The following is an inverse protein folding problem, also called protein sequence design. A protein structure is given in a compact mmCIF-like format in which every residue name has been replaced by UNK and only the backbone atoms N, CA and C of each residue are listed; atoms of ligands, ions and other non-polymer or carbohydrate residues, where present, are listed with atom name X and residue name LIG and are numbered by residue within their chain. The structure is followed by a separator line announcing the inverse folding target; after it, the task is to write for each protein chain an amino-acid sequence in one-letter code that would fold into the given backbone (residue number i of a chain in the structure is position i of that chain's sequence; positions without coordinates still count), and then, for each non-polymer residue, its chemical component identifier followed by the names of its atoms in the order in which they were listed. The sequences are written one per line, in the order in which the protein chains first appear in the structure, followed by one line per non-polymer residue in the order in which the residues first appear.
data_IF_769194923783
#
_entry.id   IF_769194923783
#
_cell.length_a   1.000
_cell.length_b   1.000
_cell.length_c   1.000
_cell.angle_alpha   90.00
_cell.angle_beta   90.00
_cell.angle_gamma   90.00
#
_symmetry.space_group_name_H-M   'P 1'
#
loop_
_entity.id
_entity.type
_entity.pdbx_description
1 polymer ?
#
# COMPACT_ATOMS: atom_id res chain seq x y z
N UNK A 1 16.62 -17.93 8.25
CA UNK A 1 16.86 -17.51 7.14
C UNK A 1 15.98 -16.29 6.94
N UNK A 2 16.79 -15.37 5.99
CA UNK A 2 16.13 -14.11 5.37
C UNK A 2 14.90 -14.69 4.58
N UNK A 3 14.03 -14.36 4.38
CA UNK A 3 12.89 -14.52 2.95
C UNK A 3 13.11 -13.05 2.20
N UNK A 4 12.55 -13.99 1.14
CA UNK A 4 12.99 -13.03 -0.15
C UNK A 4 11.54 -11.53 0.28
N UNK A 5 12.13 -10.41 0.19
CA UNK A 5 10.66 -9.63 0.26
C UNK A 5 10.70 -8.92 -0.67
N UNK A 6 9.35 -8.26 -0.89
CA UNK A 6 9.85 -6.55 -1.68
C UNK A 6 10.93 -5.91 -1.88
N UNK A 7 11.31 -5.75 -0.72
CA UNK A 7 12.73 -4.74 -0.41
C UNK A 7 13.99 -5.81 -0.77
N UNK A 8 14.00 -6.34 -0.54
CA UNK A 8 14.65 -7.11 -0.78
C UNK A 8 15.00 -7.71 -2.56
N UNK A 9 14.45 -7.82 -3.24
CA UNK A 9 14.02 -7.91 -4.60
C UNK A 9 14.62 -6.25 -5.40
N UNK A 10 14.20 -5.60 -4.62
CA UNK A 10 14.43 -4.07 -5.14
C UNK A 10 16.29 -3.45 -5.15
N UNK A 11 16.60 -4.09 -3.97
CA UNK A 11 17.97 -4.09 -3.28
C UNK A 11 18.87 -4.80 -4.42
N UNK A 12 18.35 -5.91 -4.46
CA UNK A 12 19.33 -7.04 -5.73
C UNK A 12 19.33 -6.31 -6.94
N UNK A 13 18.06 -5.38 -7.23
CA UNK A 13 18.47 -4.64 -8.51
C UNK A 13 19.13 -2.98 -8.49
N UNK A 14 19.23 -2.82 -7.53
CA UNK A 14 20.47 -1.85 -7.10
C UNK A 14 19.70 -1.09 -6.63
N UNK A 15 18.58 -1.05 -6.13
CA UNK A 15 17.82 0.42 -5.38
C UNK A 15 18.07 0.53 -3.92
N UNK A 16 18.35 2.02 -3.44
CA UNK A 16 17.88 2.11 -1.99
C UNK A 16 16.58 1.67 -1.51
N UNK A 17 16.31 1.32 -0.21
CA UNK A 17 14.72 1.14 0.31
C UNK A 17 14.49 1.99 1.40
N UNK A 18 13.61 2.67 1.23
CA UNK A 18 12.83 3.10 2.36
C UNK A 18 11.54 2.71 3.32
N UNK A 19 11.01 2.48 3.77
CA UNK A 19 9.79 2.74 4.76
C UNK A 19 9.78 4.26 5.69
N UNK A 20 8.40 4.77 5.04
CA UNK A 20 7.89 5.98 5.74
C UNK A 20 6.60 5.98 6.47
N UNK A 21 6.48 5.75 7.81
CA UNK A 21 4.97 5.56 8.63
C UNK A 21 4.72 6.95 9.70
N UNK A 22 3.98 7.71 9.45
CA UNK A 22 3.52 9.02 10.43
C UNK A 22 3.58 8.49 12.27
N UNK A 23 3.96 7.56 12.51
CA UNK A 23 3.32 6.99 13.76
C UNK A 23 4.60 6.29 14.80
N UNK A 24 3.99 5.49 15.61
CA UNK A 24 4.96 5.54 16.68
C UNK A 24 5.74 4.17 16.13
N UNK A 25 6.83 3.91 16.17
CA UNK A 25 7.60 2.50 15.29
C UNK A 25 7.27 1.17 16.29
N UNK A 26 7.04 1.57 17.40
CA UNK A 26 6.11 0.08 18.01
C UNK A 26 4.96 0.21 17.36
N UNK A 27 4.14 0.74 17.13
CA UNK A 27 2.92 0.48 16.62
C UNK A 27 2.93 -1.34 15.54
N UNK A 28 2.23 -1.88 16.20
CA UNK A 28 2.11 -3.12 15.12
C UNK A 28 3.41 -3.89 14.92
N UNK A 29 5.14 -3.03 15.93
CA UNK A 29 6.08 -3.73 16.03
C UNK A 29 6.67 -3.49 14.33
N UNK A 30 5.97 -2.23 13.81
CA UNK A 30 6.68 -1.84 12.39
C UNK A 30 7.95 -1.63 12.54
N UNK A 31 8.54 -1.32 13.41
CA UNK A 31 9.96 -1.33 13.81
C UNK A 31 10.11 -2.74 13.24
N UNK A 32 10.37 -3.59 13.81
CA UNK A 32 10.81 -4.91 13.82
C UNK A 32 10.92 -5.78 12.78
N UNK A 33 9.02 -5.52 12.00
CA UNK A 33 8.77 -6.00 10.84
C UNK A 33 9.49 -5.85 9.44
N UNK A 34 9.10 -3.90 9.83
CA UNK A 34 10.28 -3.58 8.21
C UNK A 34 11.51 -3.83 8.32
N UNK A 35 12.57 -3.71 9.11
CA UNK A 35 13.96 -4.09 9.35
C UNK A 35 14.01 -5.53 9.14
N UNK A 36 13.32 -6.55 9.33
CA UNK A 36 13.21 -8.14 9.04
C UNK A 36 12.56 -8.14 7.56
N UNK A 37 12.09 -7.43 6.80
CA UNK A 37 11.52 -7.12 5.52
C UNK A 37 12.89 -6.67 4.82
N UNK A 38 14.20 -6.21 5.57
CA UNK A 38 15.20 -5.45 4.96
C UNK A 38 15.15 -4.60 4.10
N UNK A 39 14.58 -3.33 4.61
CA UNK A 39 15.04 -2.26 4.04
C UNK A 39 15.69 -1.37 4.76
N UNK A 40 16.08 -0.52 4.23
CA UNK A 40 17.73 0.10 4.18
C UNK A 40 17.19 1.66 5.35
N UNK A 41 16.28 2.49 5.32
CA UNK A 41 15.53 3.31 6.12
C UNK A 41 14.57 2.75 6.66
N UNK A 42 14.13 3.12 8.42
CA UNK A 42 12.88 3.17 8.81
C UNK A 42 12.70 4.71 9.11
N UNK A 43 11.78 5.44 8.84
CA UNK A 43 11.29 6.67 9.18
C UNK A 43 9.83 6.26 9.76
N UNK A 44 10.09 6.94 11.22
CA UNK A 44 8.79 7.12 11.91
C UNK A 44 8.31 8.30 12.14
N UNK A 45 7.65 8.85 13.27
CA UNK A 45 7.33 10.07 13.39
C UNK A 45 8.33 10.93 14.15
N UNK A 46 9.03 10.46 14.79
CA UNK A 46 10.31 10.67 15.67
C UNK A 46 11.45 11.13 14.55
N UNK A 47 11.19 11.00 13.50
CA UNK A 47 12.39 10.58 11.65
C UNK A 47 12.48 11.43 11.08
N UNK A 48 11.06 12.00 11.11
CA UNK A 48 10.74 13.15 10.30
C UNK A 48 11.32 14.39 9.87
N UNK A 49 12.06 14.76 9.25
CA UNK A 49 12.93 15.76 8.85
C UNK A 49 12.40 17.32 8.42
N UNK A 50 11.15 17.04 8.18
CA UNK A 50 9.89 18.31 7.46
C UNK A 50 9.14 18.89 8.69
N UNK A 51 8.60 20.07 8.35
CA UNK A 51 8.05 20.31 9.38
C UNK A 51 6.54 19.74 9.42
N UNK A 52 6.22 19.25 10.76
CA UNK A 52 4.97 18.15 11.27
C UNK A 52 4.35 19.08 11.09
N UNK A 53 2.81 18.72 10.34
CA UNK A 53 1.88 19.43 10.09
C UNK A 53 0.40 18.32 11.31
N UNK A 54 -0.59 18.49 12.29
CA UNK A 54 -1.68 17.09 12.25
C UNK A 54 -2.90 17.67 11.69
N UNK A 55 -3.58 16.66 11.07
CA UNK A 55 -5.14 16.87 11.01
C UNK A 55 -5.67 15.46 11.69
N UNK A 56 -6.88 16.25 12.88
CA UNK A 56 -7.04 15.54 13.71
C UNK A 56 -6.11 15.00 14.79
N UNK A 57 -5.71 14.00 15.24
CA UNK A 57 -5.05 12.95 16.21
C UNK A 57 -3.56 13.14 15.23
N UNK A 58 -3.59 12.78 13.92
CA UNK A 58 -2.49 12.24 12.89
C UNK A 58 -1.97 13.26 12.40
N UNK A 59 -0.46 13.01 12.34
CA UNK A 59 0.34 13.75 11.16
C UNK A 59 -0.54 13.49 10.20
N UNK A 60 -0.69 14.43 9.27
CA UNK A 60 -1.80 14.57 7.95
C UNK A 60 -0.70 13.99 6.54
N UNK A 61 -1.28 13.79 5.84
CA UNK A 61 -0.53 12.83 4.74
C UNK A 61 0.29 14.00 3.84
N UNK A 62 -0.07 15.09 3.90
CA UNK A 62 0.52 16.31 3.13
C UNK A 62 2.61 16.22 3.89
N UNK A 63 2.67 16.52 5.19
CA UNK A 63 3.45 15.84 6.38
C UNK A 63 4.14 14.74 5.42
N UNK A 64 3.60 13.33 5.49
CA UNK A 64 4.32 12.25 5.07
C UNK A 64 4.79 12.72 3.92
N UNK A 65 3.79 13.36 2.26
CA UNK A 65 4.21 13.77 1.18
C UNK A 65 5.56 13.99 1.09
N UNK A 66 5.35 15.50 2.06
CA UNK A 66 6.50 16.69 1.82
C UNK A 66 8.15 15.67 2.25
N UNK A 67 7.83 14.75 3.37
CA UNK A 67 9.16 13.81 3.68
C UNK A 67 9.37 12.78 2.51
N UNK A 68 8.40 12.24 2.18
CA UNK A 68 8.54 11.71 0.74
C UNK A 68 9.57 12.37 -0.75
N UNK A 69 8.90 13.39 -0.61
CA UNK A 69 9.48 14.19 -1.84
C UNK A 69 11.15 14.54 -1.89
N UNK A 70 11.20 14.68 -0.41
CA UNK A 70 12.39 14.72 0.20
C UNK A 70 13.60 13.85 0.28
N UNK A 71 12.61 12.48 0.58
CA UNK A 71 13.96 11.50 0.48
C UNK A 71 13.95 11.32 -1.01
N UNK A 72 12.78 11.46 -1.78
CA UNK A 72 13.41 11.49 -3.63
C UNK A 72 14.09 12.56 -4.29
N UNK A 73 14.62 13.75 -3.52
CA UNK A 73 15.23 14.66 -3.80
C UNK A 73 16.72 14.61 -3.35
N UNK A 74 17.17 13.52 -2.48
CA UNK A 74 18.35 13.25 -1.43
C UNK A 74 18.84 12.49 -1.85
N UNK A 75 18.04 11.76 -2.17
CA UNK A 75 18.47 10.07 -2.58
C UNK A 75 19.11 10.13 -4.14
N UNK A 76 20.79 9.38 -4.08
CA UNK A 76 21.24 9.89 -6.02
C UNK A 76 20.87 8.37 -6.58
N UNK A 77 20.82 7.76 -5.64
CA UNK A 77 20.08 5.98 -6.15
C UNK A 77 19.03 5.93 -6.48
N UNK A 78 18.97 4.59 -7.42
CA UNK A 78 17.13 4.58 -7.73
C UNK A 78 16.63 4.23 -6.26
N UNK A 79 15.29 4.71 -6.24
CA UNK A 79 14.76 4.60 -4.60
C UNK A 79 13.37 3.72 -4.51
N UNK A 80 13.72 2.21 -3.81
CA UNK A 80 11.91 2.74 -3.72
C UNK A 80 11.60 2.72 -2.46
N UNK A 81 10.45 2.99 -2.33
CA UNK A 81 9.72 3.87 -1.49
C UNK A 81 8.33 2.94 -1.12
N UNK A 82 8.66 2.59 0.58
CA UNK A 82 6.51 2.00 0.69
C UNK A 82 6.98 3.44 1.72
N UNK A 83 5.23 3.66 1.90
CA UNK A 83 5.04 4.45 2.73
C UNK A 83 3.34 3.79 3.18
N UNK A 84 3.19 4.32 4.47
CA UNK A 84 2.19 3.86 4.99
C UNK A 84 1.68 5.14 5.66
N UNK A 85 0.25 5.82 5.65
CA UNK A 85 -0.31 7.21 6.00
C UNK A 85 -1.25 6.84 6.96
N UNK A 86 -1.68 7.79 7.89
CA UNK A 86 -1.93 7.36 8.95
C UNK A 86 -3.70 8.65 9.33
N UNK A 87 -3.21 9.34 8.91
CA UNK A 87 -4.43 10.87 8.77
C UNK A 87 -5.99 9.58 9.13
N UNK A 88 -6.31 9.51 7.84
CA UNK A 88 -7.81 8.28 7.97
C UNK A 88 -7.87 7.52 8.83
N UNK A 89 -7.23 7.24 9.80
CA UNK A 89 -7.16 6.13 10.74
C UNK A 89 -8.33 6.38 11.76
N UNK A 90 -9.32 5.48 11.92
CA UNK A 90 -10.09 6.19 13.01
C UNK A 90 -9.54 6.78 14.27
N UNK A 91 -10.06 7.13 15.52
CA UNK A 91 -11.88 7.85 15.51
C UNK A 91 -12.01 8.60 14.91
N UNK A 92 -13.44 8.78 14.10
CA UNK A 92 -13.84 9.80 13.57
C UNK A 92 -14.51 11.07 14.05
N UNK A 93 -14.51 11.20 15.56
CA UNK A 93 -15.40 11.37 16.13
C UNK A 93 -14.54 12.92 16.68
N UNK A 94 -13.35 13.58 15.87
CA UNK A 94 -12.78 14.44 15.81
C UNK A 94 -12.81 15.42 15.19
N UNK A 95 -14.10 15.99 14.42
CA UNK A 95 -14.65 16.81 13.80
C UNK A 95 -15.14 17.55 14.03
N UNK A 96 -15.87 18.46 13.01
CA UNK A 96 -16.65 19.26 13.45
C UNK A 96 -18.02 19.31 13.94
N UNK A 97 -18.19 17.85 13.93
CA UNK A 97 -19.52 17.01 14.30
C UNK A 97 -19.12 15.90 14.97
N UNK A 98 -18.65 15.58 15.85
CA UNK A 98 -18.74 14.70 16.70
C UNK A 98 -19.42 13.08 16.41
N UNK A 99 -20.47 13.60 15.94
CA UNK A 99 -21.90 12.54 16.33
C UNK A 99 -21.93 12.12 14.71
N UNK A 100 -21.26 12.96 13.24
CA UNK A 100 -21.20 12.37 12.15
C UNK A 100 -20.20 11.83 11.79
N UNK A 101 -19.42 10.71 12.05
CA UNK A 101 -18.16 10.14 12.24
C UNK A 101 -18.32 10.13 10.26
N UNK A 102 -18.91 9.23 9.76
CA UNK A 102 -19.09 9.29 8.26
C UNK A 102 -18.56 11.27 7.68
N UNK A 103 -19.53 11.74 7.88
CA UNK A 103 -19.25 13.16 7.03
C UNK A 103 -17.95 13.10 7.59
N UNK A 104 -17.08 13.48 8.83
CA UNK A 104 -15.83 13.53 9.27
C UNK A 104 -14.96 12.72 8.83
N UNK A 105 -15.46 11.39 8.22
CA UNK A 105 -14.37 10.41 7.07
C UNK A 105 -14.67 11.30 6.00
N UNK A 106 -15.32 11.57 5.11
CA UNK A 106 -15.10 12.30 3.60
C UNK A 106 -14.39 13.12 4.09
N UNK A 107 -14.80 14.18 4.81
CA UNK A 107 -14.05 15.26 4.68
C UNK A 107 -12.25 14.77 4.77
N UNK A 108 -11.76 13.89 5.58
CA UNK A 108 -10.35 13.62 5.87
C UNK A 108 -9.89 13.07 4.43
N UNK A 109 -10.87 12.17 3.83
CA UNK A 109 -10.57 11.62 2.27
C UNK A 109 -10.42 12.74 1.43
N UNK A 110 -11.62 14.09 1.32
CA UNK A 110 -11.44 14.61 0.55
C UNK A 110 -9.82 15.99 0.42
N UNK A 111 -9.46 15.81 2.39
CA UNK A 111 -8.27 16.83 2.22
C UNK A 111 -7.01 15.74 1.60
N UNK A 112 -6.99 14.23 2.13
CA UNK A 112 -5.80 13.69 1.66
C UNK A 112 -6.12 13.83 0.11
N UNK A 113 -6.97 13.45 -0.51
CA UNK A 113 -7.39 13.63 -2.15
C UNK A 113 -6.44 15.18 -2.32
N UNK A 114 -7.16 16.06 -1.97
CA UNK A 114 -6.11 17.82 -2.24
C UNK A 114 -4.70 17.48 -2.11
N UNK A 115 -4.34 16.92 -0.76
CA UNK A 115 -2.77 16.89 -0.43
C UNK A 115 -2.19 15.65 -1.73
N UNK A 116 -2.77 14.96 -1.86
CA UNK A 116 -2.11 13.87 -2.77
C UNK A 116 -2.49 14.64 -4.73
N UNK A 117 -2.87 15.30 -4.88
CA UNK A 117 -3.46 15.83 -5.94
C UNK A 117 -1.87 17.25 -6.05
N UNK A 118 -1.46 17.77 -4.79
CA UNK A 118 -0.34 18.76 -4.85
C UNK A 118 1.14 17.94 -4.92
N UNK A 119 0.62 17.11 -4.17
CA UNK A 119 1.98 15.77 -4.11
C UNK A 119 2.24 15.47 -5.85
N UNK A 120 1.57 14.94 -6.72
CA UNK A 120 1.53 14.85 -8.26
C UNK A 120 1.98 15.81 -8.67
N UNK A 121 1.33 17.14 -8.54
CA UNK A 121 1.75 18.32 -9.12
C UNK A 121 3.18 18.66 -9.06
N UNK A 122 3.82 18.01 -7.31
CA UNK A 122 5.26 18.74 -7.74
C UNK A 122 6.20 17.09 -7.83
N UNK A 123 5.87 16.44 -7.90
CA UNK A 123 6.61 14.71 -9.05
C UNK A 123 6.69 15.04 -10.17
N UNK A 124 5.68 16.07 -10.69
CA UNK A 124 6.19 16.28 -12.54
C UNK A 124 7.24 17.46 -12.44
N UNK A 125 7.52 18.34 -11.63
CA UNK A 125 8.56 19.12 -11.78
C UNK A 125 10.21 18.64 -11.21
N UNK A 126 9.79 16.88 -11.32
CA UNK A 126 11.19 16.65 -10.28
C UNK A 126 11.89 15.87 -11.84
N UNK A 127 13.16 16.02 -11.94
CA UNK A 127 13.88 14.98 -13.21
C UNK A 127 13.54 13.52 -13.02
N UNK A 128 13.46 12.63 -12.14
CA UNK A 128 13.39 11.95 -11.92
C UNK A 128 12.62 10.91 -12.02
N UNK A 129 12.90 9.54 -13.16
CA UNK A 129 11.91 9.15 -13.19
C UNK A 129 10.98 8.32 -12.31
N UNK A 130 9.75 8.53 -11.53
CA UNK A 130 9.29 8.15 -10.48
C UNK A 130 8.11 7.55 -11.47
N UNK A 131 7.35 6.17 -10.52
CA UNK A 131 6.13 5.89 -10.71
C UNK A 131 5.51 5.53 -9.23
N UNK A 132 4.20 6.01 -8.84
CA UNK A 132 3.42 5.95 -7.33
C UNK A 132 2.84 5.30 -7.91
N UNK A 133 2.40 3.76 -7.11
CA UNK A 133 1.15 3.10 -6.67
C UNK A 133 0.37 3.17 -5.58
N UNK A 134 -0.85 4.12 -5.12
CA UNK A 134 -1.23 3.83 -4.67
C UNK A 134 -2.45 3.32 -4.08
N UNK A 135 -2.58 2.71 -3.11
CA UNK A 135 -3.87 1.45 -2.51
C UNK A 135 -4.52 1.73 -1.47
N UNK A 136 -5.70 1.50 -1.50
CA UNK A 136 -6.35 1.93 -0.13
C UNK A 136 -6.15 0.56 1.07
N UNK A 137 -5.65 0.38 2.16
CA UNK A 137 -5.67 -0.79 2.93
C UNK A 137 -7.22 -1.55 2.78
N UNK A 138 -8.29 -0.87 3.81
CA UNK A 138 -9.19 -1.41 3.93
C UNK A 138 -10.53 -0.13 3.72
N UNK A 139 -11.88 -0.31 4.54
CA UNK A 139 -12.67 0.07 4.54
C UNK A 139 -12.98 0.82 6.24
N UNK A 140 -13.56 2.22 6.24
CA UNK A 140 -13.24 2.84 7.64
C UNK A 140 -14.03 2.07 8.70
N UNK A 141 -13.55 1.69 9.72
CA UNK A 141 -14.23 1.55 11.20
C UNK A 141 -15.16 2.22 11.51
N UNK A 142 -16.31 2.36 10.97
CA UNK A 142 -17.92 3.18 11.55
C UNK A 142 -18.33 2.73 12.88
N UNK A 143 -18.42 3.56 14.25
CA UNK A 143 -18.92 2.22 15.48
C UNK A 143 -20.29 2.69 15.56
N UNK A 144 -21.00 1.93 16.04
CA UNK A 144 -22.19 1.70 16.67
C UNK A 144 -22.96 0.59 15.77
N UNK A 145 -23.95 0.77 16.86
CA UNK A 145 -25.31 -0.44 16.05
C UNK A 145 -26.34 0.76 14.74
N UNK A 146 -26.53 -0.43 14.17
CA UNK A 146 -27.01 0.52 12.64
C UNK A 146 -25.90 1.21 11.98
N UNK A 147 -24.51 0.37 11.93
CA UNK A 147 -23.42 1.14 11.30
C UNK A 147 -24.32 1.85 10.05
N UNK A 148 -23.18 2.62 9.14
CA UNK A 148 -23.66 2.91 8.13
C UNK A 148 -23.89 1.86 6.88
N UNK A 149 -22.79 0.64 7.01
CA UNK A 149 -23.14 -0.48 6.45
C UNK A 149 -23.98 -1.47 6.57
N UNK A 150 -24.38 -1.68 8.36
CA UNK A 150 -26.01 -2.57 8.06
C UNK A 150 -26.68 -1.22 7.60
N UNK A 151 -27.09 -0.24 7.12
CA UNK A 151 -28.15 0.65 6.74
C UNK A 151 -28.10 0.42 4.69
N UNK A 152 -26.99 0.32 4.26
CA UNK A 152 -26.33 0.19 3.09
C UNK A 152 -26.85 -1.62 2.87
N UNK A 153 -26.78 -2.50 3.75
CA UNK A 153 -27.10 -3.89 3.56
C UNK A 153 -25.68 -4.40 3.08
N UNK A 154 -25.20 -3.93 4.06
CA UNK A 154 -23.39 -4.28 2.82
C UNK A 154 -22.81 -5.32 4.27
N UNK A 155 -23.66 -6.23 4.95
CA UNK A 155 -23.42 -7.13 5.63
C UNK A 155 -23.74 -8.43 5.40
N UNK A 156 -23.56 -9.86 6.42
CA UNK A 156 -24.03 -11.34 6.20
C UNK A 156 -23.37 -11.79 4.74
N UNK A 157 -23.97 -12.15 4.00
CA UNK A 157 -23.44 -12.33 2.35
C UNK A 157 -23.15 -11.18 1.32
N UNK A 158 -23.39 -10.14 1.99
CA UNK A 158 -23.26 -8.71 0.92
C UNK A 158 -21.72 -7.94 1.13
N UNK A 159 -21.18 -8.61 2.53
CA UNK A 159 -20.17 -7.76 3.23
C UNK A 159 -18.90 -8.06 1.87
N UNK A 160 -19.11 -8.46 0.80
CA UNK A 160 -18.11 -8.61 -0.13
C UNK A 160 -17.08 -7.38 -0.95
N UNK A 161 -18.39 -6.46 -1.06
CA UNK A 161 -17.67 -5.21 -1.46
C UNK A 161 -17.12 -4.49 -0.43
N UNK A 162 -17.08 -4.71 0.70
CA UNK A 162 -15.88 -4.10 2.04
C UNK A 162 -14.57 -4.41 1.88
N UNK A 163 -14.34 -5.16 1.24
CA UNK A 163 -12.54 -5.76 0.88
C UNK A 163 -12.03 -5.37 -0.22
N UNK A 164 -13.14 -4.48 -1.11
CA UNK A 164 -13.02 -3.68 -2.42
C UNK A 164 -12.37 -2.66 -1.97
N UNK A 165 -11.22 -2.44 -2.61
CA UNK A 165 -9.83 -0.91 -2.48
C UNK A 165 -9.49 -0.10 -3.88
N UNK A 166 -10.23 0.76 -4.17
CA UNK A 166 -9.61 1.38 -5.41
C UNK A 166 -7.73 1.15 -5.21
N UNK A 167 -7.24 1.73 -6.05
CA UNK A 167 -5.54 2.15 -6.41
C UNK A 167 -5.74 2.78 -7.63
N UNK A 168 -4.75 3.42 -7.53
CA UNK A 168 -4.04 4.90 -8.59
C UNK A 168 -2.44 4.67 -8.68
N UNK A 169 -2.24 4.40 -10.34
CA UNK A 169 -1.06 4.21 -10.53
C UNK A 169 -0.74 5.77 -11.40
N UNK A 170 0.40 6.21 -10.87
CA UNK A 170 0.56 7.73 -11.80
C UNK A 170 2.27 7.51 -12.64
N UNK A 171 2.66 7.90 -13.21
CA UNK A 171 4.04 8.35 -13.65
C UNK A 171 4.80 9.62 -14.19
N UNK A 172 5.39 10.50 -13.98
CA UNK A 172 5.51 11.39 -14.25
C UNK A 172 6.61 11.50 -15.53
N UNK A 173 6.86 10.03 -16.36
CA UNK A 173 7.08 9.90 -17.70
C UNK A 173 6.24 9.00 -18.61
N UNK A 174 6.05 8.67 -19.57
CA UNK A 174 5.92 7.46 -20.69
C UNK A 174 5.78 6.27 -20.16
N UNK A 175 4.83 5.82 -19.48
CA UNK A 175 4.78 4.20 -19.11
C UNK A 175 3.92 3.61 -19.50
N UNK A 176 3.63 2.47 -20.37
CA UNK A 176 2.71 1.81 -20.89
C UNK A 176 2.01 1.28 -20.11
N UNK A 177 0.48 1.62 -19.69
CA UNK A 177 -0.62 0.72 -18.64
C UNK A 177 -1.07 0.05 -19.78
N UNK A 178 -0.83 -0.58 -20.83
CA UNK A 178 -1.27 -1.74 -20.98
C UNK A 178 -2.00 -3.30 -20.63
N UNK A 179 -0.54 -3.44 -19.90
CA UNK A 179 -0.57 -4.69 -19.30
C UNK A 179 -1.01 -4.57 -17.67
N UNK A 180 -1.36 -3.24 -17.86
CA UNK A 180 -2.47 -2.98 -16.36
C UNK A 180 -3.50 -4.14 -15.87
N UNK A 181 -3.95 -4.38 -14.79
CA UNK A 181 -5.13 -5.43 -15.01
C UNK A 181 -6.31 -4.52 -15.23
N UNK A 182 -7.35 -4.98 -15.66
CA UNK A 182 -8.64 -4.10 -15.61
C UNK A 182 -9.94 -4.27 -14.66
N UNK A 183 -9.50 -5.49 -14.41
CA UNK A 183 -10.75 -6.33 -13.46
C UNK A 183 -9.93 -6.30 -11.85
N UNK A 184 -10.73 -6.68 -11.01
CA UNK A 184 -10.18 -6.75 -9.69
C UNK A 184 -9.60 -8.31 -9.45
N UNK A 185 -8.32 -7.72 -8.91
CA UNK A 185 -7.42 -8.49 -8.28
C UNK A 185 -6.95 -8.77 -7.06
N UNK A 186 -6.62 -9.71 -6.30
CA UNK A 186 -6.53 -9.68 -4.88
C UNK A 186 -4.63 -8.77 -4.50
N UNK A 187 -4.98 -8.29 -3.03
CA UNK A 187 -4.06 -7.21 -3.10
C UNK A 187 -2.83 -7.73 -2.65
N UNK A 188 -2.43 -9.22 -2.66
CA UNK A 188 -1.12 -9.43 -2.88
C UNK A 188 -0.49 -9.57 -4.14
N UNK A 189 -1.60 -9.65 -5.16
CA UNK A 189 -0.30 -9.62 -6.62
C UNK A 189 -0.17 -7.71 -6.90
N UNK A 190 -0.60 -7.14 -5.88
CA UNK A 190 0.10 -5.62 -6.05
C UNK A 190 1.58 -5.00 -6.50
N UNK A 191 2.54 -5.83 -5.44
CA UNK A 191 4.16 -5.77 -5.93
C UNK A 191 4.13 -6.35 -7.12
N UNK A 192 3.46 -7.83 -7.52
CA UNK A 192 4.01 -8.06 -8.94
C UNK A 192 3.20 -7.23 -10.01
N UNK A 193 2.20 -6.60 -9.85
CA UNK A 193 1.70 -5.59 -10.69
C UNK A 193 2.82 -4.89 -11.20
N UNK A 194 3.14 -4.11 -10.42
CA UNK A 194 4.17 -2.72 -10.40
C UNK A 194 5.16 -2.85 -10.38
N UNK A 195 6.02 -4.50 -10.49
CA UNK A 195 7.25 -4.77 -11.16
C UNK A 195 6.63 -5.04 -12.18
N UNK A 196 5.80 -6.07 -12.80
CA UNK A 196 5.50 -6.00 -14.26
C UNK A 196 5.44 -4.63 -15.22
N UNK A 197 5.02 -3.71 -14.31
CA UNK A 197 4.52 -1.91 -15.11
C UNK A 197 5.67 -1.74 -15.22
N UNK A 198 6.70 -1.46 -14.62
CA UNK A 198 8.27 -0.79 -14.51
C UNK A 198 8.96 -2.10 -15.15
N UNK A 199 8.95 -3.18 -15.87
CA UNK A 199 9.79 -4.21 -16.51
C UNK A 199 10.97 -4.62 -15.40
N UNK A 200 10.48 -4.62 -14.03
CA UNK A 200 11.73 -5.21 -13.39
C UNK A 200 11.89 -6.44 -13.65
N UNK A 201 13.28 -7.47 -13.66
CA UNK A 201 13.56 -8.59 -13.96
C UNK A 201 12.56 -9.24 -12.91
N UNK A 202 12.17 -10.78 -13.76
CA UNK A 202 11.58 -11.84 -12.75
C UNK A 202 12.35 -12.44 -12.82
N UNK A 203 12.66 -13.20 -11.45
CA UNK A 203 12.75 -14.86 -11.10
C UNK A 203 11.14 -15.84 -11.58
N UNK A 204 11.35 -16.81 -11.55
CA UNK A 204 10.69 -17.88 -11.38
C UNK A 204 9.47 -17.56 -10.57
N UNK A 205 9.14 -17.00 -9.55
CA UNK A 205 8.44 -17.43 -8.26
C UNK A 205 7.51 -15.98 -9.02
N UNK A 206 8.20 -14.69 -9.02
CA UNK A 206 7.36 -13.58 -9.47
C UNK A 206 6.64 -14.33 -10.77
N UNK A 207 7.21 -14.68 -11.80
CA UNK A 207 6.48 -15.07 -13.16
C UNK A 207 4.75 -16.37 -12.37
N UNK A 208 5.63 -17.25 -11.77
CA UNK A 208 4.28 -18.38 -11.20
C UNK A 208 3.30 -17.35 -10.66
N UNK A 209 3.58 -16.22 -9.98
CA UNK A 209 2.62 -15.44 -9.62
C UNK A 209 1.78 -14.46 -10.51
N UNK A 210 2.37 -13.95 -11.29
CA UNK A 210 1.78 -13.43 -12.40
C UNK A 210 0.81 -14.21 -13.27
N UNK A 211 1.36 -15.32 -13.84
CA UNK A 211 0.78 -16.56 -14.23
C UNK A 211 -0.50 -17.20 -13.44
N UNK A 212 -0.18 -17.22 -12.49
CA UNK A 212 -1.33 -17.46 -11.21
C UNK A 212 -2.54 -16.17 -11.18
N UNK A 213 -1.83 -15.12 -11.49
CA UNK A 213 -3.24 -13.86 -11.30
C UNK A 213 -4.01 -13.69 -12.77
N UNK A 214 -3.50 -14.14 -13.52
CA UNK A 214 -4.26 -14.37 -15.22
C UNK A 214 -5.44 -15.74 -14.71
N UNK A 215 -5.32 -16.96 -13.90
CA UNK A 215 -6.26 -17.56 -13.80
C UNK A 215 -6.85 -17.95 -12.14
N UNK A 216 -6.57 -17.19 -11.30
CA UNK A 216 -7.14 -17.13 -9.66
C UNK A 216 -6.84 -15.35 -9.82
N UNK A 217 -7.45 -14.21 -10.22
CA UNK A 217 -7.70 -13.16 -10.03
C UNK A 217 -7.42 -12.58 -9.02
N UNK A 218 -9.01 -13.46 -8.03
CA UNK A 218 -9.03 -12.82 -6.59
C UNK A 218 -9.21 -13.84 -6.26
N UNK A 219 -8.56 -14.09 -5.65
CA UNK A 219 -8.57 -15.16 -4.04
C UNK A 219 -8.59 -14.61 -2.46
N UNK A 220 -9.67 -14.86 -2.68
CA UNK A 220 -9.94 -14.48 -0.73
C UNK A 220 -11.64 -14.67 -0.35
N UNK A 221 -11.42 -15.51 0.95
CA UNK A 221 -12.86 -16.01 1.43
C UNK A 221 -13.46 -14.62 2.35
N UNK A 222 -12.98 -14.14 2.34
CA UNK A 222 -14.29 -12.49 2.81
C UNK A 222 -14.53 -12.08 1.69
N UNK A 223 -14.32 -12.16 0.30
CA UNK A 223 -14.58 -11.03 -0.95
C UNK A 223 -15.94 -12.39 -1.19
N UNK A 224 -15.64 -13.62 -1.79
CA UNK A 224 -16.43 -14.90 -1.74
C UNK A 224 -16.39 -16.29 -1.12
N UNK A 225 -17.15 -16.36 -0.29
CA UNK A 225 -17.30 -17.75 0.64
C UNK A 225 -16.68 -19.24 -0.03
N UNK A 226 -17.29 -18.69 -1.15
CA UNK A 226 -17.21 -20.35 -1.87
C UNK A 226 -15.75 -20.50 -2.34
N UNK A 227 -14.86 -19.39 -2.47
CA UNK A 227 -13.36 -20.02 -2.75
C UNK A 227 -12.96 -20.78 -2.05
N UNK A 228 -12.55 -21.84 -2.60
CA UNK A 228 -12.18 -23.10 -2.40
C UNK A 228 -10.42 -22.58 -2.23
N UNK A 229 -9.83 -23.77 -1.27
CA UNK A 229 -8.33 -23.88 -1.00
C UNK A 229 -7.76 -24.04 -2.74
N UNK A 230 -6.78 -23.16 -2.63
CA UNK A 230 -6.02 -23.07 -4.19
C UNK A 230 -4.78 -23.98 -3.82
N UNK A 231 -4.25 -25.03 -4.40
CA UNK A 231 -3.12 -25.51 -4.41
C UNK A 231 -1.59 -25.32 -4.58
N UNK A 232 -1.77 -24.54 -5.43
CA UNK A 232 -0.98 -23.58 -6.30
C UNK A 232 0.01 -22.57 -5.59
N UNK A 233 -1.59 -22.13 -5.07
CA UNK A 233 -1.10 -20.72 -4.19
C UNK A 233 -0.31 -21.05 -2.91
N UNK A 234 -0.87 -22.00 -2.33
CA UNK A 234 -0.32 -22.94 -1.02
C UNK A 234 1.12 -23.62 -1.25
N UNK A 235 1.59 -24.32 -2.23
CA UNK A 235 2.71 -24.45 -2.50
C UNK A 235 3.78 -23.83 -3.16
N UNK A 236 3.23 -22.45 -3.79
CA UNK A 236 4.28 -21.34 -3.84
C UNK A 236 4.82 -20.33 -2.37
N UNK A 237 3.44 -20.39 -1.71
CA UNK A 237 3.93 -19.56 -0.23
C UNK A 237 4.57 -20.88 0.36
N UNK A 238 4.15 -21.96 0.42
CA UNK A 238 5.17 -22.98 1.27
C UNK A 238 6.41 -23.21 0.76
N UNK A 239 6.84 -22.98 -0.58
CA UNK A 239 8.25 -23.02 -0.68
C UNK A 239 8.85 -21.63 -0.40
N UNK A 240 8.39 -20.37 -0.79
CA UNK A 240 8.27 -18.79 -0.25
C UNK A 240 9.02 -19.10 0.85
N UNK A 241 8.00 -19.75 1.79
CA UNK A 241 8.56 -19.44 3.15
C UNK A 241 9.33 -20.40 3.90
N UNK A 242 9.23 -21.44 3.46
CA UNK A 242 9.89 -22.73 4.04
C UNK A 242 10.74 -24.26 3.46
N UNK A 243 10.67 -23.45 1.90
CA UNK A 243 11.15 -24.13 1.15
C UNK A 243 12.48 -23.96 0.98
N UNK A 244 13.19 -24.66 0.48
CA UNK A 244 14.71 -24.12 -0.08
C UNK A 244 14.84 -23.39 -1.37
N UNK A 245 14.92 -22.49 -1.01
CA UNK A 245 15.28 -21.58 -2.44
C UNK A 245 16.58 -22.39 -3.18
N UNK A 246 15.80 -22.74 -4.85
CA UNK A 246 16.73 -23.15 -5.72
C UNK A 246 16.92 -21.84 -6.37
N UNK A 247 18.01 -21.12 -5.68
CA UNK A 247 18.34 -19.78 -6.52
C UNK A 247 18.57 -20.61 -8.16
N UNK A 248 18.30 -19.99 -8.86
CA UNK A 248 18.04 -20.32 -10.28
C UNK A 248 19.22 -18.94 -10.77
#
# INVERSE_FOLDING_TARGET
RAQPTIASYYKDWGYSTAYVHPFMSSFYSRERVYANFGFDQLIFDEDFTVPIEYYGTYIEDKTVFNQVEKLIKETDEPLFLHTTTMQNHQPYDQGENPEDEMGNYFQWIEHTGTDFEAFINNLKEIDEPTVVFMIGDHYPSLKGENSVYDQLGMNGDNCGVLYEQPFIVWSNYDLDYSGMPQEKFSTFYAPYVLMDLIDAPRDSFIQAMMDKMETTPVYSTNYDASVGRDEDLDILTYDRILGDIVSS
#
